data_IF_070658795618
#
_entry.id   IF_070658795618
#
_cell.length_a   1.000
_cell.length_b   1.000
_cell.length_c   1.000
_cell.angle_alpha   90.00
_cell.angle_beta   90.00
_cell.angle_gamma   90.00
#
_symmetry.space_group_name_H-M   'P 1'
#
loop_
_entity.id
_entity.type
_entity.pdbx_description
1 polymer ?
#
# COMPACT_ATOMS: atom_id res chain seq x y z
N UNK A 1 -6.22 -13.47 -10.19
CA UNK A 1 -5.41 -14.48 -9.80
C UNK A 1 -5.19 -15.44 -10.81
N UNK A 2 -6.29 -15.13 -12.02
CA UNK A 2 -5.87 -15.73 -13.75
C UNK A 2 -4.76 -14.39 -13.95
N UNK A 3 -3.97 -13.38 -13.44
CA UNK A 3 -2.73 -12.71 -13.94
C UNK A 3 -1.74 -13.08 -13.92
N UNK A 4 -1.72 -14.52 -12.92
CA UNK A 4 -0.36 -14.76 -12.27
C UNK A 4 0.15 -15.79 -13.48
N UNK A 5 1.34 -15.82 -14.01
CA UNK A 5 1.92 -16.56 -14.76
C UNK A 5 2.04 -18.62 -14.48
N UNK A 6 0.97 -18.93 -15.12
CA UNK A 6 0.91 -20.16 -14.76
C UNK A 6 2.02 -21.16 -15.12
N UNK A 7 3.21 -20.83 -15.68
CA UNK A 7 4.55 -22.16 -15.47
C UNK A 7 5.05 -21.57 -13.99
N UNK A 8 5.15 -20.73 -13.43
CA UNK A 8 5.72 -20.97 -12.44
C UNK A 8 4.81 -21.61 -11.49
N UNK A 9 6.10 -22.35 -10.37
CA UNK A 9 5.31 -22.54 -8.78
C UNK A 9 5.40 -21.42 -7.76
N UNK A 10 4.84 -21.69 -7.56
CA UNK A 10 3.84 -20.12 -5.73
C UNK A 10 3.86 -21.00 -4.72
N UNK A 11 4.32 -22.56 -4.95
CA UNK A 11 4.71 -23.37 -3.57
C UNK A 11 5.06 -22.78 -1.85
N UNK A 12 5.68 -21.31 -2.68
CA UNK A 12 6.56 -20.11 -1.32
C UNK A 12 5.93 -19.62 -1.16
N UNK A 13 4.60 -19.20 -1.59
CA UNK A 13 3.73 -18.13 -1.41
C UNK A 13 2.33 -18.33 -0.44
N UNK A 14 3.30 -17.96 0.75
CA UNK A 14 2.23 -18.73 1.85
C UNK A 14 1.19 -17.35 2.42
N UNK A 15 1.42 -16.65 1.64
CA UNK A 15 1.20 -15.19 1.90
C UNK A 15 0.35 -14.42 0.94
N UNK A 16 -0.51 -13.78 1.33
CA UNK A 16 -1.90 -12.82 0.12
C UNK A 16 -0.28 -11.68 -0.51
N UNK A 17 0.18 -11.10 0.45
CA UNK A 17 0.81 -10.32 0.39
C UNK A 17 2.96 -10.56 -0.46
N UNK A 18 2.59 -11.72 -0.36
CA UNK A 18 3.92 -12.62 -1.13
C UNK A 18 3.43 -12.78 -2.73
N UNK A 19 1.91 -13.02 -2.91
CA UNK A 19 1.84 -12.99 -3.94
C UNK A 19 1.28 -11.50 -4.81
N UNK A 20 0.95 -10.98 -4.24
CA UNK A 20 0.72 -9.37 -4.51
C UNK A 20 2.08 -8.83 -4.86
N UNK A 21 2.93 -9.01 -4.37
CA UNK A 21 4.77 -8.48 -4.51
C UNK A 21 5.30 -9.55 -5.36
N UNK A 22 4.87 -11.03 -5.74
CA UNK A 22 5.64 -11.36 -7.24
C UNK A 22 4.81 -10.67 -8.24
N UNK A 23 3.66 -10.69 -8.40
CA UNK A 23 2.42 -10.04 -9.73
C UNK A 23 3.04 -9.03 -9.62
N UNK A 24 3.29 -8.11 -8.76
CA UNK A 24 4.18 -7.09 -9.27
C UNK A 24 5.74 -6.86 -9.53
N UNK A 25 6.07 -7.68 -9.25
CA UNK A 25 7.14 -7.86 -9.76
C UNK A 25 7.34 -8.57 -11.04
N UNK A 26 6.55 -9.33 -11.78
CA UNK A 26 6.22 -10.27 -12.65
C UNK A 26 5.89 -8.97 -13.95
N UNK A 27 5.21 -8.04 -13.13
CA UNK A 27 4.50 -6.40 -13.84
C UNK A 27 5.51 -5.89 -14.50
N UNK A 28 6.49 -5.69 -13.54
CA UNK A 28 7.85 -4.96 -13.85
C UNK A 28 8.58 -5.39 -14.89
N UNK A 29 8.78 -6.62 -14.89
CA UNK A 29 9.61 -7.26 -15.18
C UNK A 29 9.17 -7.05 -17.05
N UNK A 30 8.09 -7.50 -17.22
CA UNK A 30 7.17 -7.53 -18.54
C UNK A 30 6.89 -6.08 -19.54
N UNK A 31 7.06 -5.24 -18.24
CA UNK A 31 7.08 -3.44 -18.89
C UNK A 31 8.11 -3.34 -19.78
N UNK A 32 9.53 -3.82 -19.81
CA UNK A 32 10.44 -3.96 -20.43
C UNK A 32 10.08 -4.67 -21.70
N UNK A 33 9.05 -5.42 -21.96
CA UNK A 33 8.88 -5.83 -23.42
C UNK A 33 8.20 -4.63 -24.14
N UNK A 34 7.24 -4.17 -23.46
CA UNK A 34 6.48 -3.33 -24.28
C UNK A 34 7.17 -1.18 -24.36
N UNK A 35 8.37 -1.66 -23.58
CA UNK A 35 9.59 -0.29 -23.80
C UNK A 35 8.24 1.01 -22.39
N UNK A 36 7.85 0.38 -21.98
CA UNK A 36 7.42 1.15 -20.59
C UNK A 36 8.64 1.56 -19.75
N UNK A 37 9.33 2.33 -19.24
CA UNK A 37 10.60 3.09 -17.83
C UNK A 37 9.45 2.41 -16.36
N UNK A 38 10.08 1.47 -16.21
CA UNK A 38 9.57 0.61 -14.35
C UNK A 38 9.31 2.27 -13.94
N UNK A 39 10.09 2.83 -13.56
CA UNK A 39 10.24 4.22 -12.82
C UNK A 39 8.96 4.74 -12.99
N UNK A 40 9.01 5.04 -14.43
CA UNK A 40 7.28 5.72 -14.62
C UNK A 40 6.06 4.98 -13.61
N UNK A 41 5.96 3.60 -13.89
CA UNK A 41 5.43 2.95 -13.34
C UNK A 41 4.87 2.30 -11.62
N UNK A 42 6.24 2.97 -11.16
CA UNK A 42 6.68 2.89 -9.95
C UNK A 42 5.88 4.44 -9.12
N UNK A 43 6.44 5.22 -9.85
CA UNK A 43 6.08 6.52 -9.69
C UNK A 43 4.56 6.96 -9.73
N UNK A 44 3.92 6.15 -10.87
CA UNK A 44 2.28 6.10 -10.88
C UNK A 44 1.65 5.53 -9.50
N UNK A 45 2.21 4.21 -9.33
CA UNK A 45 1.47 3.90 -7.96
C UNK A 45 1.75 4.53 -7.35
N UNK A 46 2.84 5.25 -6.57
CA UNK A 46 3.25 5.89 -5.25
C UNK A 46 1.88 6.99 -5.29
N UNK A 47 2.18 7.81 -6.63
CA UNK A 47 1.64 8.70 -6.58
C UNK A 47 -0.36 8.79 -6.11
N UNK A 48 -0.72 7.44 -6.70
CA UNK A 48 -1.89 7.12 -6.42
C UNK A 48 -2.19 6.86 -5.23
N UNK A 49 -0.72 5.57 -4.31
CA UNK A 49 -1.19 5.43 -2.94
C UNK A 49 -1.17 6.69 -1.98
N UNK A 50 -0.03 7.64 -2.19
CA UNK A 50 -0.07 8.67 -1.26
C UNK A 50 -0.94 9.55 -1.54
N UNK A 51 -2.23 9.70 -2.02
CA UNK A 51 -3.10 10.32 -2.68
C UNK A 51 -4.38 9.74 -1.64
N UNK A 52 -4.57 8.43 -1.84
CA UNK A 52 -5.70 7.58 -1.46
C UNK A 52 -5.62 7.57 0.46
N UNK A 53 -4.23 7.42 0.73
CA UNK A 53 -3.97 7.46 2.12
C UNK A 53 -3.91 8.80 2.69
N UNK A 54 -3.22 9.41 1.96
CA UNK A 54 -3.74 11.19 2.33
C UNK A 54 -5.09 11.72 2.59
N UNK A 55 -6.06 11.50 1.74
CA UNK A 55 -7.65 11.78 1.69
C UNK A 55 -8.43 10.61 2.51
N UNK A 56 -7.52 9.00 2.69
CA UNK A 56 -8.64 8.31 2.96
C UNK A 56 -9.37 7.66 2.46
N UNK A 57 -9.25 7.51 1.21
CA UNK A 57 -10.13 7.15 -0.25
C UNK A 57 -9.61 6.01 -0.38
N UNK A 58 -10.26 5.03 -1.10
CA UNK A 58 -10.30 3.94 -1.71
C UNK A 58 -10.48 4.04 -3.40
N UNK A 59 -10.69 5.55 -3.97
CA UNK A 59 -10.62 5.85 -5.46
C UNK A 59 -10.16 7.53 -5.05
N UNK A 60 -9.56 7.78 -6.87
CA UNK A 60 -9.37 8.82 -6.42
C UNK A 60 -9.82 9.36 -7.69
N UNK A 61 -10.19 11.09 -8.12
CA UNK A 61 -10.58 11.45 -9.25
C UNK A 61 -8.77 11.59 -10.19
N UNK A 62 -9.29 10.81 -11.31
CA UNK A 62 -8.23 10.78 -11.98
C UNK A 62 -7.66 12.44 -12.40
N UNK A 63 -8.54 13.64 -12.79
CA UNK A 63 -7.73 14.96 -12.81
C UNK A 63 -6.68 15.64 -11.90
N UNK A 64 -6.42 14.60 -10.71
CA UNK A 64 -5.69 15.53 -9.73
C UNK A 64 -4.40 14.16 -9.69
N UNK A 65 -4.03 13.80 -10.06
CA UNK A 65 -3.08 12.90 -10.40
C UNK A 65 -1.97 13.49 -11.66
N UNK A 66 -0.96 13.53 -11.44
CA UNK A 66 -0.18 13.68 -11.93
C UNK A 66 1.15 12.39 -12.23
N UNK A 67 0.90 11.88 -13.16
CA UNK A 67 0.85 10.32 -13.16
C UNK A 67 1.50 10.47 -15.36
N UNK A 68 2.01 9.55 -15.44
CA UNK A 68 2.09 9.14 -16.96
C UNK A 68 0.77 8.36 -17.56
N UNK A 69 0.62 8.91 -17.99
CA UNK A 69 -0.52 8.06 -18.82
C UNK A 69 -0.40 7.04 -19.54
N UNK A 70 0.79 6.49 -20.24
CA UNK A 70 1.27 5.12 -20.76
C UNK A 70 1.43 4.31 -19.64
N UNK A 71 1.83 4.17 -18.37
CA UNK A 71 1.77 3.90 -16.99
C UNK A 71 0.84 3.81 -16.42
N UNK A 72 -0.26 4.48 -16.22
CA UNK A 72 -1.28 4.78 -16.10
C UNK A 72 -2.24 3.36 -16.64
N UNK A 73 -2.38 3.51 -18.13
CA UNK A 73 -2.80 2.13 -19.05
C UNK A 73 -2.28 1.14 -19.02
N UNK A 74 -0.76 0.82 -18.37
CA UNK A 74 -0.26 -0.38 -18.29
C UNK A 74 -0.98 -1.21 -17.11
N UNK A 75 -0.73 -0.34 -15.99
CA UNK A 75 -1.58 -0.52 -14.68
C UNK A 75 -2.92 -1.24 -15.11
N UNK A 76 -3.52 -0.23 -15.67
CA UNK A 76 -5.20 -0.99 -16.14
C UNK A 76 -4.96 -2.15 -16.92
N UNK A 77 -4.63 -2.39 -17.82
CA UNK A 77 -4.37 -3.28 -18.96
C UNK A 77 -4.18 -4.86 -17.99
N UNK A 78 -2.94 -4.36 -17.27
CA UNK A 78 -2.48 -5.37 -16.50
C UNK A 78 -3.54 -6.10 -15.07
N UNK A 79 -4.39 -5.12 -14.71
CA UNK A 79 -5.61 -5.50 -13.89
C UNK A 79 -4.78 -5.04 -12.41
N UNK A 80 -4.27 -4.10 -12.38
CA UNK A 80 -3.89 -3.52 -10.95
C UNK A 80 -4.73 -2.70 -10.77
N UNK A 81 -4.92 -1.85 -11.48
CA UNK A 81 -6.25 -0.35 -11.51
C UNK A 81 -7.39 -0.73 -12.58
N UNK A 82 -8.24 0.20 -11.89
CA UNK A 82 -9.58 0.09 -12.16
C UNK A 82 -9.83 1.67 -13.24
N UNK A 83 -9.60 1.96 -14.10
CA UNK A 83 -9.60 3.10 -14.49
C UNK A 83 -10.87 3.82 -15.53
N UNK A 84 -12.24 4.04 -15.00
CA UNK A 84 -12.89 5.28 -15.20
C UNK A 84 -12.55 6.54 -15.81
N UNK A 85 -13.56 7.12 -16.65
CA UNK A 85 -13.07 8.47 -17.35
C UNK A 85 -13.19 9.35 -15.87
N UNK A 86 -12.98 9.37 -14.96
CA UNK A 86 -13.01 10.62 -13.57
C UNK A 86 -12.14 9.89 -12.62
N UNK A 87 -12.24 8.25 -12.60
CA UNK A 87 -11.37 7.88 -10.90
C UNK A 87 -10.46 6.76 -11.60
N UNK A 88 -9.64 6.38 -10.34
CA UNK A 88 -8.65 5.84 -10.55
C UNK A 88 -9.12 4.75 -8.88
N UNK A 89 -9.11 3.75 -9.22
CA UNK A 89 -9.15 3.10 -7.97
C UNK A 89 -8.01 1.13 -8.37
N UNK A 90 -7.70 0.68 -7.24
CA UNK A 90 -7.00 -0.76 -7.23
C UNK A 90 -8.33 -1.70 -7.48
N UNK A 91 -7.95 -2.75 -8.69
CA UNK A 91 -9.15 -3.37 -8.90
C UNK A 91 -9.32 -4.24 -7.46
N UNK A 92 -8.52 -4.73 -6.64
CA UNK A 92 -8.93 -5.47 -5.30
C UNK A 92 -8.24 -4.61 -4.43
N UNK A 93 -9.20 -4.55 -3.22
CA UNK A 93 -8.73 -3.51 -1.66
C UNK A 93 -7.88 -4.16 -1.35
N UNK A 94 -7.43 -5.53 -1.54
CA UNK A 94 -5.86 -6.40 -0.81
C UNK A 94 -5.07 -5.71 -1.76
N UNK A 95 -4.82 -5.42 -2.98
CA UNK A 95 -3.83 -4.70 -3.67
C UNK A 95 -3.73 -3.35 -2.96
N UNK A 96 -4.66 -2.55 -3.05
CA UNK A 96 -4.17 -1.25 -2.05
C UNK A 96 -3.65 -1.26 -0.61
N UNK A 97 -4.48 -2.46 -0.02
CA UNK A 97 -3.89 -2.62 1.81
C UNK A 97 -2.41 -2.89 1.81
N UNK A 98 -1.75 -3.83 0.55
CA UNK A 98 -0.63 -3.94 0.36
C UNK A 98 -0.05 -2.43 0.32
N UNK A 99 -0.03 -1.99 -0.65
CA UNK A 99 0.49 -0.53 -1.13
C UNK A 99 0.68 0.48 -0.06
N UNK A 100 -0.48 0.59 0.60
CA UNK A 100 -0.93 1.54 2.21
C UNK A 100 0.59 0.72 2.84
N UNK A 101 0.30 -0.17 2.87
CA UNK A 101 1.16 -0.79 4.11
C UNK A 101 2.97 -0.58 3.61
N UNK A 102 3.21 -1.04 2.12
CA UNK A 102 4.49 -0.58 2.03
C UNK A 102 5.01 1.13 2.13
N UNK A 103 3.66 1.93 2.31
CA UNK A 103 3.81 3.55 1.92
C UNK A 103 4.21 3.67 3.71
N UNK A 104 3.61 3.02 4.34
CA UNK A 104 3.64 3.08 5.99
C UNK A 104 5.33 2.95 5.96
N UNK A 105 5.16 1.59 5.79
CA UNK A 105 6.74 1.05 6.39
C UNK A 105 7.77 2.31 5.41
N UNK A 106 7.76 3.06 4.26
CA UNK A 106 8.23 3.77 3.98
C UNK A 106 8.04 5.27 4.92
N UNK A 107 7.49 5.83 5.54
CA UNK A 107 6.91 6.87 6.03
C UNK A 107 7.72 6.65 7.33
N UNK A 108 8.09 5.15 7.70
CA UNK A 108 8.84 5.18 8.83
C UNK A 108 10.15 5.34 8.66
N UNK A 109 10.96 4.36 7.83
CA UNK A 109 11.80 4.69 7.19
C UNK A 109 12.45 6.06 7.24
N UNK A 110 11.67 7.19 6.99
CA UNK A 110 11.68 8.16 6.65
C UNK A 110 11.72 9.10 7.90
N UNK A 111 11.38 8.15 8.97
CA UNK A 111 11.56 8.38 10.40
C UNK A 111 10.63 9.57 10.91
N UNK A 112 9.22 9.57 9.77
CA UNK A 112 8.08 10.07 10.24
C UNK A 112 7.54 9.25 11.75
N UNK A 113 6.57 10.26 12.73
CA UNK A 113 5.92 10.07 13.61
C UNK A 113 5.15 9.06 13.46
N UNK A 114 4.54 8.39 15.05
CA UNK A 114 3.58 7.19 15.06
C UNK A 114 2.67 8.13 14.55
N UNK A 115 2.23 9.33 14.68
CA UNK A 115 1.13 10.14 14.48
C UNK A 115 1.05 10.58 13.52
N UNK A 116 1.80 10.82 12.27
CA UNK A 116 2.14 10.94 11.00
C UNK A 116 1.61 9.65 10.05
N UNK A 117 1.68 8.70 10.40
CA UNK A 117 1.69 7.67 10.13
C UNK A 117 0.23 7.24 10.38
N UNK A 118 -0.19 7.25 11.25
CA UNK A 118 -1.88 6.74 12.23
C UNK A 118 -2.84 8.04 10.91
N UNK A 119 -2.13 9.10 10.89
CA UNK A 119 -3.13 10.13 10.61
C UNK A 119 -3.53 10.57 11.76
N UNK A 120 -4.64 12.08 10.95
CA UNK A 120 -5.37 13.04 12.01
C UNK A 120 -6.67 12.14 12.13
N UNK A 121 -7.29 12.54 13.45
CA UNK A 121 -8.36 11.39 14.13
C UNK A 121 -9.63 11.54 12.79
N UNK A 122 -9.98 12.46 11.79
CA UNK A 122 -10.54 11.86 10.97
C UNK A 122 -10.26 10.75 9.95
N UNK A 123 -9.28 10.31 9.45
CA UNK A 123 -8.04 9.55 9.46
C UNK A 123 -8.05 8.01 9.93
N UNK A 124 -8.19 8.25 11.01
CA UNK A 124 -8.45 6.53 12.18
C UNK A 124 -9.85 6.55 11.83
N UNK A 125 -9.73 5.72 10.83
CA UNK A 125 -10.80 4.85 10.47
C UNK A 125 -10.93 3.43 10.66
N UNK A 126 -11.84 2.49 10.41
CA UNK A 126 -11.39 1.32 11.49
C UNK A 126 -10.89 0.58 9.77
N UNK A 127 -10.68 0.95 8.44
CA UNK A 127 -9.96 0.44 7.06
C UNK A 127 -8.18 0.81 8.08
N UNK A 128 -8.56 2.60 8.80
CA UNK A 128 -6.92 2.89 8.85
C UNK A 128 -6.75 1.60 10.15
N UNK A 129 -6.95 1.14 10.79
CA UNK A 129 -7.04 0.75 12.21
C UNK A 129 -6.31 -1.04 11.38
N UNK A 130 -7.25 -1.17 10.28
CA UNK A 130 -6.61 -2.46 10.14
C UNK A 130 -5.04 -2.45 9.17
N UNK A 131 -5.32 -1.66 8.51
CA UNK A 131 -3.73 -1.18 7.94
C UNK A 131 -2.20 -1.00 9.23
N UNK A 132 -2.93 -0.47 10.07
CA UNK A 132 -1.72 -0.35 11.08
C UNK A 132 -1.64 -1.62 12.03
N UNK A 133 -2.47 -2.54 12.16
CA UNK A 133 -2.50 -3.84 12.27
C UNK A 133 -1.57 -4.62 11.52
N UNK A 134 -1.64 -4.45 10.00
CA UNK A 134 -0.43 -4.72 9.42
C UNK A 134 0.96 -4.51 9.09
N UNK A 135 0.54 -2.84 9.62
CA UNK A 135 1.90 -2.28 9.66
C UNK A 135 2.84 -2.56 11.09
N UNK A 136 2.15 -2.93 11.82
CA UNK A 136 2.88 -3.68 13.21
C UNK A 136 2.97 -4.98 12.99
N UNK A 137 2.70 -6.04 11.98
CA UNK A 137 2.81 -7.16 11.53
C UNK A 137 4.21 -7.31 10.94
N UNK A 138 4.18 -6.44 9.95
CA UNK A 138 5.55 -6.02 9.36
C UNK A 138 7.21 -5.30 9.99
N UNK A 139 6.53 -4.41 10.98
CA UNK A 139 7.87 -4.43 11.83
C UNK A 139 8.11 -5.32 12.82
N UNK A 140 7.37 -5.98 13.47
CA UNK A 140 7.68 -7.16 14.03
C UNK A 140 8.28 -7.94 13.12
N UNK A 141 8.40 -8.41 11.91
CA UNK A 141 9.29 -9.00 11.05
C UNK A 141 10.57 -8.34 10.89
N UNK A 142 10.50 -6.91 10.92
CA UNK A 142 11.80 -6.52 10.69
C UNK A 142 12.58 -6.38 12.12
N UNK A 143 11.27 -6.22 13.37
CA UNK A 143 12.78 -6.17 14.27
C UNK A 143 12.11 -6.06 15.26
N UNK A 144 12.35 -6.96 16.15
CA UNK A 144 11.46 -6.41 17.95
C UNK A 144 11.57 -5.27 18.60
N UNK A 145 12.19 -4.69 18.27
CA UNK A 145 12.94 -3.38 18.84
C UNK A 145 12.21 -2.04 18.37
N UNK A 146 11.88 -2.11 16.88
CA UNK A 146 11.01 -1.31 15.95
C UNK A 146 9.91 -1.56 16.81
N UNK A 147 9.41 -2.68 16.53
CA UNK A 147 7.85 -2.96 17.14
C UNK A 147 7.39 -2.24 18.57
N UNK A 148 8.48 -2.58 19.71
CA UNK A 148 8.38 -2.22 20.45
C UNK A 148 8.05 -0.70 20.54
N UNK A 149 9.29 -0.08 19.52
CA UNK A 149 9.24 1.86 19.88
C UNK A 149 8.05 2.32 19.47
N UNK A 150 7.30 1.47 18.31
CA UNK A 150 6.35 1.91 17.70
C UNK A 150 5.21 2.38 18.48
N UNK A 151 4.71 0.61 19.11
CA UNK A 151 4.11 0.67 20.06
C UNK A 151 3.72 1.42 21.13
N UNK A 152 5.17 1.93 21.92
CA UNK A 152 5.13 2.64 23.31
C UNK A 152 4.55 4.11 23.06
N UNK A 153 5.08 4.51 21.18
CA UNK A 153 4.56 5.66 20.81
C UNK A 153 2.88 5.67 21.01
N UNK A 154 2.24 4.83 19.86
CA UNK A 154 1.21 4.17 19.95
C UNK A 154 0.11 4.58 20.74
N UNK A 155 0.33 4.04 21.88
CA UNK A 155 -0.25 3.82 23.11
C UNK A 155 -0.03 4.86 23.84
N UNK A 156 0.74 5.81 23.80
CA UNK A 156 1.51 7.09 24.52
C UNK A 156 0.62 8.22 24.23
N UNK A 157 0.26 8.47 23.12
CA UNK A 157 -0.25 9.22 22.05
C UNK A 157 -1.91 9.51 22.62
N UNK A 158 -2.04 10.88 22.87
CA UNK A 158 -3.35 11.74 23.00
C UNK A 158 -3.81 11.68 21.97
N UNK A 159 -3.11 12.13 20.39
CA UNK A 159 -3.91 12.28 19.67
C UNK A 159 -4.16 10.29 18.62
N UNK A 160 -4.38 9.86 19.08
CA UNK A 160 -4.53 8.33 18.71
C UNK A 160 -5.74 7.82 19.26
N UNK A 161 -6.86 7.70 18.54
CA UNK A 161 -7.91 6.92 19.26
C UNK A 161 -7.70 5.49 20.33
N UNK A 162 -8.62 5.33 20.91
CA UNK A 162 -8.55 4.07 21.42
C UNK A 162 -8.43 2.38 20.71
N UNK A 163 -9.62 2.79 19.60
CA UNK A 163 -9.29 1.41 19.26
C UNK A 163 -8.50 0.80 17.80
N UNK A 164 -7.72 2.36 17.85
CA UNK A 164 -7.12 1.82 17.10
C UNK A 164 -4.93 1.49 18.04
N UNK A 165 -5.04 1.59 19.41
CA UNK A 165 -4.44 1.44 20.28
C UNK A 165 -4.57 0.04 20.44
N UNK A 166 -5.57 -0.51 20.53
CA UNK A 166 -5.74 -1.76 20.60
C UNK A 166 -4.90 -2.69 19.61
N UNK A 167 -4.84 -2.38 18.50
CA UNK A 167 -4.43 -3.35 17.78
C UNK A 167 -2.57 -3.70 17.98
N UNK A 168 -1.82 -3.14 18.58
CA UNK A 168 -1.06 -3.67 19.17
C UNK A 168 -1.28 -4.70 20.48
N UNK A 169 -2.27 -5.00 21.13
CA UNK A 169 -2.17 -5.70 22.33
C UNK A 169 -2.58 -7.26 21.01
N UNK A 170 -3.44 -6.85 19.95
CA UNK A 170 -3.75 -8.43 18.83
C UNK A 170 -2.61 -9.35 18.61
#
# INVERSE_FOLDING_TARGET
WTQLDKSKNYDNCYTTNKLIEEWWEQLLRKSSEVKIDNILIKQCINEIVKKMYNMSRISIIKKILNVDENALKYLSSNGFLFVEEQTVSFTHQRILDYFLEVEMINMYQENKTVEEIVGNIEQQTPSRRYQIQMFLEDLLDIGTKDFINVGKRLLNSENIRFYIKHVFFE
#
